data_IF_746364413980
#
_entry.id   IF_746364413980
#
_cell.length_a   1.000
_cell.length_b   1.000
_cell.length_c   1.000
_cell.angle_alpha   90.00
_cell.angle_beta   90.00
_cell.angle_gamma   90.00
#
_symmetry.space_group_name_H-M   'P 1'
#
loop_
_entity.id
_entity.type
_entity.pdbx_description
1 polymer ?
#
# COMPACT_ATOMS: atom_id res chain seq x y z
N UNK A 1 18.28 -9.07 14.85
CA UNK A 1 18.35 -8.37 13.64
C UNK A 1 17.44 -7.91 12.81
N UNK A 2 16.10 -9.01 12.39
CA UNK A 2 14.99 -8.52 12.25
C UNK A 2 14.15 -7.13 12.46
N UNK A 3 13.61 -7.11 13.47
CA UNK A 3 13.18 -6.39 14.34
C UNK A 3 14.14 -5.26 14.55
N UNK A 4 15.41 -4.92 14.42
CA UNK A 4 16.19 -3.48 14.12
C UNK A 4 15.62 -2.99 12.92
N UNK A 5 16.29 -3.87 11.95
CA UNK A 5 15.84 -3.89 10.29
C UNK A 5 14.59 -3.24 10.17
N UNK A 6 13.31 -3.31 10.88
CA UNK A 6 11.74 -3.34 10.51
C UNK A 6 11.72 -1.97 11.35
N UNK A 7 12.42 -1.55 12.84
CA UNK A 7 12.36 -0.46 13.26
C UNK A 7 13.05 0.84 12.57
N UNK A 8 14.13 0.64 11.85
CA UNK A 8 14.76 1.70 10.80
C UNK A 8 13.73 1.39 9.48
N UNK A 9 13.43 0.53 9.26
CA UNK A 9 12.37 0.77 7.91
C UNK A 9 11.04 1.34 8.54
N UNK A 10 10.64 0.84 9.66
CA UNK A 10 9.34 1.78 10.13
C UNK A 10 9.40 3.36 10.05
N UNK A 11 10.48 3.83 11.27
CA UNK A 11 11.19 5.22 10.46
C UNK A 11 11.09 5.37 9.80
N UNK A 12 11.46 5.45 8.62
CA UNK A 12 11.46 5.73 7.33
C UNK A 12 10.21 6.08 6.67
N UNK A 13 9.14 4.60 7.10
CA UNK A 13 7.72 4.60 6.36
C UNK A 13 7.04 6.16 7.08
N UNK A 14 6.72 5.87 8.57
CA UNK A 14 6.13 6.74 9.27
C UNK A 14 6.89 8.05 9.08
N UNK A 15 8.07 8.42 8.51
CA UNK A 15 8.86 9.94 7.78
C UNK A 15 8.13 9.85 6.59
N UNK A 16 7.81 9.26 6.13
CA UNK A 16 7.48 9.29 4.19
C UNK A 16 6.05 9.34 4.26
N UNK A 17 4.85 8.73 5.25
CA UNK A 17 3.77 8.22 5.38
C UNK A 17 3.18 7.70 4.03
N UNK A 18 3.83 6.76 3.18
CA UNK A 18 3.47 6.15 2.13
C UNK A 18 3.98 5.14 1.54
N UNK A 19 3.34 4.16 1.59
CA UNK A 19 3.52 2.90 0.19
C UNK A 19 4.95 1.50 1.24
N UNK A 20 4.88 1.69 2.50
CA UNK A 20 5.86 1.10 3.26
C UNK A 20 5.87 -0.73 2.96
N UNK A 21 4.86 -1.33 2.36
CA UNK A 21 4.03 -2.70 1.96
C UNK A 21 5.85 -3.42 1.22
N UNK A 22 5.72 -2.79 0.19
CA UNK A 22 6.50 -3.41 -0.93
C UNK A 22 8.53 -3.10 -0.46
N UNK A 23 8.37 -2.31 0.33
CA UNK A 23 10.03 -1.93 0.81
C UNK A 23 9.86 -3.04 1.81
N UNK A 24 9.35 -3.30 2.68
CA UNK A 24 8.96 -4.73 3.54
C UNK A 24 9.22 -5.47 3.14
N UNK A 25 8.50 -5.91 1.93
CA UNK A 25 8.63 -7.12 1.19
C UNK A 25 9.65 -7.61 0.67
N UNK A 26 10.26 -6.17 -0.21
CA UNK A 26 12.08 -6.06 -0.33
C UNK A 26 12.93 -6.97 0.79
N UNK A 27 13.18 -5.95 1.83
CA UNK A 27 13.47 -6.08 2.67
C UNK A 27 13.52 -7.45 3.65
N UNK A 28 12.63 -8.67 3.84
CA UNK A 28 11.96 -9.31 4.12
C UNK A 28 12.89 -10.73 3.30
N UNK A 29 12.48 -10.49 1.87
CA UNK A 29 12.85 -11.60 1.00
C UNK A 29 14.01 -11.46 1.02
N UNK A 30 14.71 -10.23 0.41
CA UNK A 30 16.45 -9.91 0.17
C UNK A 30 17.60 -9.93 0.68
N UNK A 31 17.05 -9.05 2.18
CA UNK A 31 17.80 -8.87 3.13
C UNK A 31 17.54 -9.87 4.17
N UNK A 32 16.09 -10.69 4.16
CA UNK A 32 16.74 -11.70 5.53
C UNK A 32 16.59 -13.27 4.57
N UNK A 33 16.28 -13.19 3.41
CA UNK A 33 16.25 -14.80 2.69
C UNK A 33 15.07 -15.07 3.09
N UNK A 34 13.59 -14.28 3.29
CA UNK A 34 12.38 -15.10 3.82
C UNK A 34 11.57 -15.58 2.89
N UNK A 35 11.14 -16.76 2.53
CA UNK A 35 10.23 -17.23 1.31
C UNK A 35 9.39 -15.82 0.45
N UNK A 36 9.09 -15.23 -0.65
CA UNK A 36 7.78 -14.59 -1.28
C UNK A 36 6.85 -14.52 -0.84
N UNK A 37 6.09 -15.75 -0.24
CA UNK A 37 4.87 -16.05 0.06
C UNK A 37 4.78 -15.12 1.69
N UNK A 38 5.64 -16.29 2.05
CA UNK A 38 5.95 -15.71 3.94
C UNK A 38 5.83 -13.75 4.05
N UNK A 39 6.55 -13.23 3.26
CA UNK A 39 6.76 -11.56 3.17
C UNK A 39 5.92 -11.14 2.63
N UNK A 40 5.55 -11.37 2.20
CA UNK A 40 3.96 -10.81 1.21
C UNK A 40 2.82 -10.91 2.50
N UNK A 41 2.49 -12.56 3.25
CA UNK A 41 1.77 -12.76 4.48
C UNK A 41 2.03 -11.56 5.75
N UNK A 42 3.12 -12.05 6.00
CA UNK A 42 3.70 -10.60 6.95
C UNK A 42 3.71 -9.05 6.57
N UNK A 43 3.83 -9.00 5.92
CA UNK A 43 4.12 -7.47 5.41
C UNK A 43 1.98 -7.13 4.92
N UNK A 44 1.47 -8.04 4.26
CA UNK A 44 0.15 -7.53 4.67
C UNK A 44 -0.97 -7.34 5.65
N UNK A 45 -0.71 -8.27 6.64
CA UNK A 45 -0.98 -9.03 8.19
C UNK A 45 -0.45 -7.60 9.01
N UNK A 46 0.53 -6.89 9.19
CA UNK A 46 1.24 -6.28 9.55
C UNK A 46 0.48 -4.37 8.75
N UNK A 47 -0.04 -4.87 7.66
CA UNK A 47 -0.78 -3.26 7.21
C UNK A 47 -1.78 -2.87 7.96
N UNK A 48 -2.48 -4.10 8.36
CA UNK A 48 -3.82 -3.91 8.89
C UNK A 48 -3.27 -2.59 10.11
N UNK A 49 -2.73 -2.78 10.47
CA UNK A 49 -2.65 -2.04 12.23
C UNK A 49 -1.94 -0.57 11.32
N UNK A 50 -1.09 -0.77 10.86
CA UNK A 50 -0.66 0.54 10.55
C UNK A 50 -1.82 1.81 9.61
N UNK A 51 -2.19 1.09 9.09
CA UNK A 51 -3.72 1.40 8.25
C UNK A 51 -4.53 1.37 9.02
N UNK A 52 -4.91 0.93 10.21
CA UNK A 52 -6.13 0.82 11.16
C UNK A 52 -5.45 2.85 11.67
N UNK A 53 -4.59 2.51 12.71
CA UNK A 53 -3.80 3.89 13.20
C UNK A 53 -4.35 5.19 12.28
N UNK A 54 -3.82 4.89 10.95
CA UNK A 54 -3.64 6.22 9.79
C UNK A 54 -4.68 6.77 9.47
N UNK A 55 -6.17 5.58 9.22
CA UNK A 55 -7.44 6.10 9.06
C UNK A 55 -8.05 6.57 10.09
N UNK A 56 -7.79 6.12 11.14
CA UNK A 56 -8.25 7.00 12.96
C UNK A 56 -8.11 8.23 12.69
N UNK A 57 -6.55 8.57 12.32
CA UNK A 57 -6.09 9.98 12.41
C UNK A 57 -6.47 10.63 11.14
N UNK A 58 -6.85 10.22 10.01
CA UNK A 58 -7.38 11.18 8.98
C UNK A 58 -9.54 11.52 9.34
N UNK A 59 -9.82 10.19 9.54
CA UNK A 59 -11.02 10.15 10.56
C UNK A 59 -11.47 11.16 10.84
N UNK A 60 -10.84 11.63 12.21
CA UNK A 60 -10.95 12.70 12.60
C UNK A 60 -10.42 14.15 12.40
N UNK A 61 -9.58 13.85 11.03
CA UNK A 61 -9.45 15.41 10.20
C UNK A 61 -10.38 15.74 9.11
N UNK A 62 -11.49 14.81 9.11
CA UNK A 62 -12.34 14.59 8.38
C UNK A 62 -11.99 14.87 7.08
N UNK A 63 -10.86 13.98 6.97
CA UNK A 63 -9.95 13.52 5.53
C UNK A 63 -10.70 12.05 5.21
N UNK A 64 -11.41 11.52 5.30
CA UNK A 64 -11.79 10.26 4.50
C UNK A 64 -13.33 10.47 3.95
N UNK A 65 -13.40 10.04 2.59
CA UNK A 65 -14.86 10.45 1.81
C UNK A 65 -15.23 8.64 1.91
N UNK A 66 -15.95 8.79 3.40
CA UNK A 66 -16.70 7.42 3.87
C UNK A 66 -16.85 6.34 2.45
N UNK A 67 -18.47 6.99 2.14
CA UNK A 67 -19.00 6.49 1.39
C UNK A 67 -18.37 5.84 0.13
N UNK A 68 -17.21 6.34 -0.33
CA UNK A 68 -16.21 5.96 -1.53
C UNK A 68 -15.31 4.98 -1.04
N UNK A 69 -14.89 5.33 -0.32
CA UNK A 69 -13.87 3.97 0.49
C UNK A 69 -14.29 3.14 1.46
N UNK A 70 -15.94 2.73 1.17
CA UNK A 70 -16.30 1.70 2.20
C UNK A 70 -16.87 1.08 0.86
N UNK A 71 -17.31 1.65 -0.20
CA UNK A 71 -17.76 0.63 -1.52
C UNK A 71 -16.24 -0.06 -1.63
N UNK A 72 -15.25 0.71 -2.41
CA UNK A 72 -14.19 0.26 -2.66
C UNK A 72 -13.50 -0.47 -2.32
N UNK A 73 -13.52 -0.51 -0.90
CA UNK A 73 -13.24 -1.43 0.25
C UNK A 73 -13.79 -2.67 0.29
N UNK A 74 -14.86 -2.76 0.40
CA UNK A 74 -15.88 -3.54 0.32
C UNK A 74 -15.37 -4.80 -1.34
N UNK A 75 -15.52 -4.20 -2.26
CA UNK A 75 -14.86 -4.65 -3.39
C UNK A 75 -14.24 -5.19 -3.41
N UNK A 76 -12.80 -4.67 -2.88
CA UNK A 76 -11.26 -5.05 -2.36
C UNK A 76 -10.77 -6.25 -1.84
N UNK A 77 -12.18 -6.56 -0.76
CA UNK A 77 -11.87 -7.76 0.40
C UNK A 77 -11.72 -8.88 -0.77
N UNK A 78 -13.17 -9.26 -1.78
CA UNK A 78 -12.85 -10.42 -2.57
C UNK A 78 -11.72 -10.24 -3.20
N UNK A 79 -11.48 -9.25 -3.90
CA UNK A 79 -10.35 -8.88 -4.72
C UNK A 79 -9.07 -9.32 -3.93
N UNK A 80 -8.52 -9.24 -2.64
CA UNK A 80 -6.99 -9.50 -2.28
C UNK A 80 -7.51 -11.15 -1.15
N UNK A 81 -8.57 -11.60 -1.12
CA UNK A 81 -8.74 -12.72 -0.95
C UNK A 81 -8.59 -13.74 -2.08
N UNK A 82 -9.23 -13.41 -3.11
CA UNK A 82 -8.61 -14.14 -4.79
C UNK A 82 -7.41 -13.98 -4.55
N UNK A 83 -6.69 -13.02 -5.30
CA UNK A 83 -5.25 -12.49 -5.13
C UNK A 83 -4.35 -13.24 -4.39
N UNK A 84 -4.88 -13.32 -2.98
CA UNK A 84 -3.85 -14.07 -2.34
C UNK A 84 -3.53 -15.63 -2.49
N UNK A 85 -4.67 -15.89 -2.52
CA UNK A 85 -5.44 -17.77 -3.27
C UNK A 85 -4.31 -17.84 -4.34
N UNK A 86 -4.57 -17.13 -5.37
CA UNK A 86 -4.05 -17.09 -7.24
C UNK A 86 -2.38 -16.89 -6.35
N UNK A 87 -1.67 -16.39 -5.65
CA UNK A 87 -0.62 -15.79 -4.85
C UNK A 87 0.47 -17.45 -4.78
N UNK A 88 -0.50 -18.15 -4.23
CA UNK A 88 -0.04 -19.25 -3.65
C UNK A 88 -0.03 -20.38 -4.66
N UNK A 89 -0.76 -19.81 -5.83
CA UNK A 89 -0.11 -20.95 -7.06
C UNK A 89 0.67 -20.66 -7.88
N UNK A 90 1.37 -19.56 -7.47
CA UNK A 90 2.54 -18.85 -8.41
C UNK A 90 3.81 -19.45 -8.27
N UNK A 91 5.13 -19.62 -9.07
CA UNK A 91 5.62 -20.16 -8.73
C UNK A 91 6.74 -18.77 -8.05
N UNK A 92 7.78 -19.30 -7.13
CA UNK A 92 8.46 -17.91 -6.00
C UNK A 92 8.83 -16.74 -7.33
N UNK A 93 9.52 -17.28 -8.16
CA UNK A 93 10.46 -16.30 -9.14
C UNK A 93 9.86 -15.59 -9.76
N UNK A 94 8.68 -16.43 -10.34
CA UNK A 94 7.33 -15.25 -11.30
C UNK A 94 7.21 -14.15 -10.20
N UNK A 95 6.50 -14.67 -8.97
CA UNK A 95 6.04 -14.28 -8.07
C UNK A 95 6.62 -12.76 -7.81
N UNK A 96 8.24 -13.02 -7.56
CA UNK A 96 9.33 -12.01 -7.10
C UNK A 96 8.87 -10.65 -8.44
N UNK A 97 8.90 -11.66 -9.68
CA UNK A 97 9.44 -10.69 -10.87
C UNK A 97 8.58 -9.57 -10.77
N UNK A 98 7.27 -9.98 -10.61
CA UNK A 98 5.98 -9.51 -10.97
C UNK A 98 5.71 -8.25 -9.58
N UNK A 99 6.10 -8.76 -8.50
CA UNK A 99 6.38 -7.39 -7.40
C UNK A 99 7.02 -7.07 -7.56
N UNK A 100 8.04 -6.87 -7.94
CA UNK A 100 9.09 -6.23 -8.56
C UNK A 100 9.15 -5.22 -9.33
N UNK A 101 8.22 -5.68 -10.64
CA UNK A 101 7.60 -4.42 -11.88
C UNK A 101 5.83 -3.60 -10.93
N UNK A 102 5.52 -4.36 -10.09
CA UNK A 102 4.42 -3.29 -9.94
C UNK A 102 4.67 -2.28 -8.51
N UNK A 103 5.98 -3.02 -7.75
CA UNK A 103 6.56 -1.83 -7.21
C UNK A 103 7.34 -0.56 -7.86
N UNK A 104 8.09 -0.88 -9.21
CA UNK A 104 8.71 0.21 -10.11
C UNK A 104 7.19 0.95 -10.54
N UNK A 105 6.19 0.33 -11.08
CA UNK A 105 5.18 1.22 -11.63
C UNK A 105 4.65 2.10 -10.42
N UNK A 106 4.08 1.50 -9.46
CA UNK A 106 3.82 2.36 -8.15
C UNK A 106 4.69 3.52 -7.86
N UNK A 107 6.24 3.50 -7.93
CA UNK A 107 7.53 4.49 -7.92
C UNK A 107 6.79 5.26 -9.09
N UNK A 108 6.52 4.95 -10.50
CA UNK A 108 6.43 5.81 -11.45
C UNK A 108 5.12 6.74 -11.31
N UNK A 109 3.99 6.00 -10.93
CA UNK A 109 3.05 6.61 -10.31
C UNK A 109 3.01 7.83 -9.43
N UNK A 110 3.68 7.34 -8.66
CA UNK A 110 3.51 8.34 -7.54
C UNK A 110 4.56 9.40 -7.81
N UNK A 111 5.80 9.11 -8.64
CA UNK A 111 6.36 10.63 -9.06
C UNK A 111 5.70 11.47 -10.15
N UNK A 112 5.05 10.66 -11.14
CA UNK A 112 3.98 11.05 -11.85
C UNK A 112 2.74 12.28 -11.36
N UNK A 113 2.10 11.78 -9.72
CA UNK A 113 1.83 12.49 -9.11
C UNK A 113 2.55 13.47 -8.28
N UNK A 114 3.08 13.38 -7.59
CA UNK A 114 4.06 14.63 -6.61
C UNK A 114 4.47 15.42 -7.85
N UNK A 115 4.88 14.96 -8.67
CA UNK A 115 5.85 16.70 -10.18
C UNK A 115 5.33 16.53 -10.96
N UNK A 116 4.32 16.35 -11.39
CA UNK A 116 3.48 16.09 -12.88
C UNK A 116 2.19 16.49 -12.20
N UNK A 117 1.73 17.39 -10.97
CA UNK A 117 -0.05 17.10 -10.58
C UNK A 117 -0.62 18.08 -11.34
N UNK A 118 0.13 19.56 -11.83
CA UNK A 118 -0.41 20.26 -12.95
C UNK A 118 -0.80 19.87 -14.57
N UNK A 119 0.16 18.48 -15.13
CA UNK A 119 -0.28 17.95 -15.85
C UNK A 119 -1.26 16.70 -16.00
N UNK A 120 -1.38 16.46 -14.63
CA UNK A 120 -2.60 15.42 -14.48
C UNK A 120 -3.82 16.13 -14.48
N UNK A 121 -3.84 17.77 -13.48
CA UNK A 121 -4.68 18.53 -14.18
C UNK A 121 -5.46 19.20 -15.27
N UNK A 122 -4.34 19.66 -15.97
CA UNK A 122 -4.48 20.33 -16.97
C UNK A 122 -5.14 19.45 -18.74
N UNK A 123 -4.69 18.06 -18.43
CA UNK A 123 -5.27 16.87 -19.10
C UNK A 123 -7.06 16.58 -19.31
N UNK A 124 -7.34 17.08 -18.21
CA UNK A 124 -8.58 16.68 -17.90
C UNK A 124 -8.68 15.42 -17.26
N UNK A 125 -8.04 14.46 -16.76
CA UNK A 125 -7.54 13.48 -16.62
C UNK A 125 -8.09 13.52 -14.97
N UNK A 126 -7.67 14.60 -13.96
CA UNK A 126 -8.87 14.26 -12.56
C UNK A 126 -10.54 14.90 -12.40
N UNK A 127 -11.32 13.98 -12.14
CA UNK A 127 -12.71 14.31 -12.33
C UNK A 127 -12.85 15.51 -11.31
N UNK A 128 -13.74 16.69 -11.30
CA UNK A 128 -14.03 17.97 -10.26
C UNK A 128 -14.76 17.88 -9.35
N UNK A 129 -15.67 16.51 -10.01
CA UNK A 129 -16.79 16.75 -9.17
C UNK A 129 -16.71 15.29 -8.76
N UNK A 130 -17.34 14.76 -7.15
CA UNK A 130 -17.62 13.22 -6.47
C UNK A 130 -18.41 12.38 -7.64
N UNK A 131 -18.07 11.26 -7.90
CA UNK A 131 -18.77 10.30 -8.35
C UNK A 131 -19.95 9.98 -7.55
N UNK A 132 -21.20 9.82 -7.88
CA UNK A 132 -22.40 9.54 -6.87
C UNK A 132 -22.98 8.67 -7.98
N UNK A 133 -24.12 7.88 -7.10
CA UNK A 133 -25.12 7.13 -7.30
C UNK A 133 -24.89 5.86 -7.83
N UNK A 134 -25.76 5.20 -8.73
CA UNK A 134 -25.34 3.74 -9.21
C UNK A 134 -23.91 3.66 -9.92
N UNK A 135 -23.39 4.92 -10.70
CA UNK A 135 -21.92 4.49 -11.05
C UNK A 135 -21.21 4.38 -10.09
N UNK A 136 -20.97 4.87 -9.07
CA UNK A 136 -19.96 5.01 -8.08
C UNK A 136 -19.96 3.62 -7.53
N UNK A 137 -21.17 2.79 -6.98
CA UNK A 137 -21.00 1.15 -6.89
C UNK A 137 -20.54 0.54 -7.72
N UNK A 138 -20.72 0.44 -9.40
CA UNK A 138 -20.39 -0.10 -10.12
C UNK A 138 -18.50 -0.05 -10.44
N UNK A 139 -18.31 1.37 -10.73
CA UNK A 139 -17.17 1.47 -10.36
C UNK A 139 -16.23 1.68 -9.17
N UNK A 140 -16.77 1.56 -8.34
CA UNK A 140 -16.45 1.15 -7.03
C UNK A 140 -15.71 -0.14 -6.78
N UNK A 141 -16.90 -0.83 -6.83
CA UNK A 141 -16.57 -2.50 -6.76
C UNK A 141 -15.60 -2.53 -7.79
N UNK A 142 -15.74 -2.51 -8.81
CA UNK A 142 -14.71 -2.80 -9.45
C UNK A 142 -13.43 -2.34 -9.52
N UNK A 143 -13.23 -0.71 -9.15
CA UNK A 143 -11.83 -0.64 -9.06
C UNK A 143 -11.41 -1.64 -7.70
N UNK A 144 -11.72 -1.52 -6.63
CA UNK A 144 -11.99 -2.29 -5.68
C UNK A 144 -11.73 -3.78 -5.69
N UNK A 145 -12.26 -4.52 -6.57
CA UNK A 145 -11.72 -6.06 -6.88
C UNK A 145 -10.60 -5.59 -7.33
N UNK A 146 -10.39 -5.10 -8.73
CA UNK A 146 -9.02 -4.89 -9.43
C UNK A 146 -7.79 -4.77 -8.40
N UNK A 147 -7.88 -3.66 -7.77
CA UNK A 147 -6.62 -2.92 -6.52
C UNK A 147 -6.73 -4.14 -5.24
N UNK A 148 -7.94 -4.65 -4.83
CA UNK A 148 -7.26 -5.72 -3.85
C UNK A 148 -6.84 -6.75 -4.33
N UNK A 149 -6.83 -7.27 -5.84
CA UNK A 149 -6.56 -8.68 -6.48
C UNK A 149 -4.97 -8.44 -6.38
N UNK A 150 -4.53 -7.02 -7.06
CA UNK A 150 -3.01 -6.55 -7.14
C UNK A 150 -2.81 -6.51 -5.47
N UNK A 151 -3.11 -6.35 -4.74
CA UNK A 151 -2.62 -6.08 -3.69
C UNK A 151 -2.34 -6.92 -2.84
N UNK A 152 -3.67 -7.90 -2.80
CA UNK A 152 -3.45 -9.69 -2.37
C UNK A 152 -2.68 -10.57 -3.02
N UNK A 153 -2.60 -10.28 -4.37
CA UNK A 153 -1.69 -11.37 -5.02
C UNK A 153 -0.15 -10.75 -4.85
N UNK A 154 0.29 -9.57 -5.17
CA UNK A 154 1.48 -8.79 -4.92
C UNK A 154 2.21 -8.23 -3.47
N UNK A 155 0.65 -8.11 -2.71
CA UNK A 155 1.35 -7.53 -1.07
C UNK A 155 1.81 -6.23 -0.89
N UNK A 156 1.74 -4.96 -2.13
CA UNK A 156 2.00 -4.09 -2.70
C UNK A 156 1.13 -2.67 -2.03
N UNK A 157 0.11 -3.34 -0.99
CA UNK A 157 -0.96 -2.30 -0.35
C UNK A 157 -1.72 -1.41 -1.53
N UNK A 158 -1.37 -1.61 -3.22
CA UNK A 158 -1.91 -1.07 -3.79
C UNK A 158 -1.96 0.48 -3.85
N UNK A 159 -1.12 1.00 -2.78
CA UNK A 159 -1.76 2.45 -2.49
C UNK A 159 -1.72 3.73 -3.80
N UNK A 160 -0.86 3.31 -4.38
CA UNK A 160 -0.56 4.17 -5.90
C UNK A 160 -1.88 4.66 -6.96
N UNK A 161 -2.15 2.88 -6.65
CA UNK A 161 -3.51 2.92 -7.95
C UNK A 161 -4.23 3.43 -6.92
N UNK A 162 -5.04 2.66 -5.87
CA UNK A 162 -6.26 3.27 -5.20
C UNK A 162 -6.05 4.91 -5.28
N UNK A 163 -5.06 5.41 -4.99
CA UNK A 163 -4.76 7.29 -4.83
C UNK A 163 -5.37 7.78 -6.47
N UNK A 164 -4.82 6.85 -7.31
CA UNK A 164 -4.53 7.75 -8.86
C UNK A 164 -6.14 7.35 -9.08
N UNK A 165 -7.02 6.24 -8.81
CA UNK A 165 -8.30 5.65 -9.07
C UNK A 165 -9.14 6.84 -8.66
N UNK A 166 -8.95 6.67 -7.39
CA UNK A 166 -9.80 7.86 -6.36
C UNK A 166 -9.27 9.40 -6.89
N UNK A 167 -8.43 9.41 -7.44
CA UNK A 167 -8.86 11.31 -8.21
C UNK A 167 -8.86 11.18 -9.38
N UNK A 168 -8.95 10.27 -10.36
CA UNK A 168 -9.50 10.37 -11.91
C UNK A 168 -10.44 10.12 -11.78
N UNK A 169 -11.15 8.72 -11.02
CA UNK A 169 -12.28 8.16 -11.15
C UNK A 169 -13.14 8.75 -10.49
N UNK A 170 -13.00 9.16 -9.25
CA UNK A 170 -13.96 9.37 -8.15
C UNK A 170 -14.22 10.93 -8.08
N UNK A 171 -13.51 11.88 -8.39
CA UNK A 171 -13.26 13.33 -8.15
C UNK A 171 -13.04 13.36 -6.62
N UNK A 172 -12.02 12.70 -5.67
CA UNK A 172 -12.01 12.71 -4.55
C UNK A 172 -10.88 13.89 -4.58
N UNK A 173 -10.94 15.16 -3.76
CA UNK A 173 -9.64 16.08 -4.05
C UNK A 173 -8.47 15.52 -3.06
N UNK A 174 -7.65 15.71 -3.20
CA UNK A 174 -5.82 15.46 -3.18
C UNK A 174 -5.41 15.07 -1.64
N UNK A 175 -6.05 15.91 -0.93
CA UNK A 175 -6.15 16.09 0.59
C UNK A 175 -6.54 14.98 1.60
N UNK A 176 -8.13 14.33 0.61
CA UNK A 176 -9.10 13.64 1.05
C UNK A 176 -8.78 12.09 0.64
N UNK A 177 -7.79 11.84 -0.45
CA UNK A 177 -7.23 10.85 -1.43
C UNK A 177 -6.40 9.85 -0.40
N UNK A 178 -5.71 10.22 0.32
CA UNK A 178 -4.59 9.58 1.28
C UNK A 178 -6.06 9.13 2.54
N UNK A 179 -6.42 9.66 3.16
CA UNK A 179 -7.06 9.02 4.34
C UNK A 179 -8.00 8.19 4.08
N UNK A 180 -9.00 8.27 2.85
CA UNK A 180 -9.86 7.54 1.83
C UNK A 180 -8.89 6.19 1.58
N UNK A 181 -7.92 6.46 0.89
CA UNK A 181 -6.74 5.22 0.53
C UNK A 181 -6.52 4.37 1.80
N UNK A 182 -6.09 4.97 2.86
CA UNK A 182 -5.76 3.92 4.18
C UNK A 182 -6.98 3.20 4.10
N UNK A 183 -8.35 4.10 4.49
CA UNK A 183 -9.41 3.17 4.38
C UNK A 183 -10.00 2.41 4.05
N UNK A 184 -9.78 2.09 2.49
CA UNK A 184 -9.53 1.06 1.26
C UNK A 184 -8.93 -0.33 1.40
N UNK A 185 -7.43 0.09 2.14
CA UNK A 185 -6.48 -0.70 2.11
C UNK A 185 -6.63 -1.41 3.49
N UNK A 186 -7.02 -0.99 4.80
CA UNK A 186 -7.70 -1.75 5.81
C UNK A 186 -8.09 -2.76 5.24
N UNK A 187 -9.65 -3.21 4.84
CA UNK A 187 -10.16 -4.42 4.60
C UNK A 187 -9.83 -4.84 3.69
N UNK A 188 -9.18 -4.54 2.50
CA UNK A 188 -7.71 -4.76 1.83
C UNK A 188 -6.97 -5.87 2.45
N UNK A 189 -5.95 -5.06 3.21
CA UNK A 189 -4.93 -6.20 3.59
C UNK A 189 -5.67 -6.96 4.58
N UNK A 190 -6.21 -6.93 5.48
CA UNK A 190 -7.21 -7.62 6.28
C UNK A 190 -7.33 -9.42 5.60
N UNK A 191 -8.53 -9.05 4.18
CA UNK A 191 -8.86 -10.14 3.58
C UNK A 191 -7.45 -10.55 3.07
N UNK A 192 -6.70 -10.15 2.39
CA UNK A 192 -5.26 -10.29 1.74
C UNK A 192 -4.67 -11.04 3.17
N UNK A 193 -4.60 -10.59 4.22
CA UNK A 193 -3.33 -11.32 5.40
C UNK A 193 -3.77 -13.02 6.13
N UNK A 194 -5.55 -12.69 5.82
CA UNK A 194 -6.26 -13.87 6.09
C UNK A 194 -6.30 -14.93 4.96
N UNK A 195 -6.24 -14.46 3.37
CA UNK A 195 -5.85 -15.24 2.35
C UNK A 195 -4.58 -16.32 2.63
N UNK A 196 -3.56 -15.48 3.27
CA UNK A 196 -2.40 -16.08 3.32
C UNK A 196 -2.15 -16.73 4.90
N UNK A 197 -3.30 -16.54 5.79
CA UNK A 197 -3.10 -17.50 7.18
C UNK A 197 -3.86 -18.79 6.87
N UNK A 198 -4.84 -18.91 5.99
CA UNK A 198 -5.32 -20.04 5.22
C UNK A 198 -4.65 -20.79 4.71
N UNK A 199 -3.76 -20.52 4.23
CA UNK A 199 -2.70 -20.87 3.11
C UNK A 199 -1.26 -21.18 4.00
N UNK A 200 -1.08 -21.46 5.46
CA UNK A 200 -0.42 -21.75 6.18
C UNK A 200 1.12 -20.92 5.88
N UNK A 201 1.33 -19.91 5.43
CA UNK A 201 1.97 -18.96 5.37
C UNK A 201 2.27 -17.88 5.86
N UNK A 202 1.48 -17.53 7.33
CA UNK A 202 2.20 -16.50 7.99
C UNK A 202 2.76 -17.13 9.33
N UNK A 203 3.90 -16.56 9.07
CA UNK A 203 4.88 -17.13 10.30
C UNK A 203 4.67 -16.01 11.30
N UNK A 204 4.28 -16.83 12.58
CA UNK A 204 3.94 -15.28 13.46
C UNK A 204 4.86 -14.60 14.28
N UNK A 205 6.27 -15.39 14.20
CA UNK A 205 7.36 -14.75 14.91
C UNK A 205 8.01 -13.67 14.31
N UNK A 206 7.87 -14.36 12.47
CA UNK A 206 8.60 -12.85 11.97
C UNK A 206 7.48 -12.02 11.84
N UNK A 207 6.22 -12.09 11.72
CA UNK A 207 4.90 -11.27 11.69
C UNK A 207 4.80 -10.37 13.01
N UNK A 208 5.05 -11.09 14.20
CA UNK A 208 5.42 -10.20 15.59
C UNK A 208 6.41 -9.22 16.07
N UNK A 209 7.72 -9.60 15.44
CA UNK A 209 8.87 -8.72 15.02
C UNK A 209 8.75 -7.63 14.17
N UNK A 210 8.38 -7.95 13.12
CA UNK A 210 7.91 -7.21 11.62
C UNK A 210 6.96 -6.03 12.53
N UNK A 211 5.65 -6.26 12.73
CA UNK A 211 4.67 -5.19 13.13
C UNK A 211 5.60 -4.77 14.19
N UNK A 212 5.82 -5.11 15.37
CA UNK A 212 6.70 -4.05 16.35
C UNK A 212 7.37 -3.18 16.06
N UNK A 213 8.36 -4.16 15.01
CA UNK A 213 9.44 -2.85 14.41
C UNK A 213 8.89 -1.48 13.45
N UNK A 214 8.17 -2.39 12.72
CA UNK A 214 7.16 -1.21 12.08
C UNK A 214 6.61 -0.14 12.79
N UNK A 215 5.49 -0.72 13.66
CA UNK A 215 4.70 0.40 14.46
C UNK A 215 5.74 1.13 15.43
N UNK A 216 6.41 0.34 16.28
CA UNK A 216 7.46 1.83 16.94
C UNK A 216 8.37 3.06 16.26
N UNK A 217 8.93 2.27 15.22
CA UNK A 217 9.67 2.99 13.98
C UNK A 217 8.88 3.72 13.78
N UNK A 218 7.41 3.45 12.86
CA UNK A 218 6.55 4.28 12.63
C UNK A 218 6.43 5.76 13.56
N UNK A 219 5.75 5.67 14.49
CA UNK A 219 5.62 6.18 15.71
C UNK A 219 7.25 7.59 15.66
N UNK A 220 8.38 7.23 15.76
CA UNK A 220 9.31 8.04 15.73
C UNK A 220 9.62 8.63 14.38
N UNK A 221 9.02 8.29 13.81
CA UNK A 221 9.42 8.66 11.82
C UNK A 221 8.12 9.91 11.90
N UNK A 222 6.65 9.55 12.41
CA UNK A 222 5.66 10.45 12.19
C UNK A 222 5.80 11.46 12.75
N UNK A 223 6.97 11.84 13.70
CA UNK A 223 7.31 12.77 14.36
C UNK A 223 8.14 13.92 14.06
N UNK A 224 8.75 13.17 13.05
CA UNK A 224 10.26 13.81 12.42
C UNK A 224 9.46 14.40 11.02
N UNK A 225 8.53 13.88 10.39
CA UNK A 225 7.78 14.41 9.36
C UNK A 225 7.70 15.72 9.49
N UNK A 226 7.03 16.56 10.18
CA UNK A 226 6.75 17.63 10.46
C UNK A 226 7.97 18.63 10.40
N UNK A 227 9.02 18.06 10.96
CA UNK A 227 10.93 18.81 10.66
C UNK A 227 11.14 18.89 9.04
N UNK A 228 10.51 18.07 8.38
CA UNK A 228 11.33 17.73 7.02
C UNK A 228 10.84 18.86 6.15
N UNK A 229 11.49 18.93 5.22
CA UNK A 229 11.15 19.96 4.09
C UNK A 229 10.41 19.42 3.04
N UNK A 230 9.48 19.43 2.02
CA UNK A 230 8.80 19.01 1.29
C UNK A 230 9.42 18.53 0.39
N UNK A 231 10.59 19.11 -0.81
CA UNK A 231 11.41 18.59 -1.12
C UNK A 231 11.74 16.90 -1.26
N UNK A 232 12.73 17.36 -0.26
CA UNK A 232 13.12 15.85 0.40
C UNK A 232 12.09 14.76 0.74
N UNK A 233 10.55 14.78 1.40
CA UNK A 233 9.56 14.26 1.56
C UNK A 233 8.95 13.62 0.34
N UNK A 234 8.80 14.69 -0.62
CA UNK A 234 8.75 13.97 -2.08
C UNK A 234 9.68 12.72 -2.35
N UNK A 235 11.04 13.67 -2.15
CA UNK A 235 11.62 12.84 -3.21
C UNK A 235 12.02 11.27 -2.51
N UNK A 236 11.58 11.02 -0.77
CA UNK A 236 11.94 9.73 -0.31
C UNK A 236 10.55 9.06 -0.57
N UNK A 237 9.51 9.40 -1.07
CA UNK A 237 7.91 8.79 -1.26
C UNK A 237 8.57 7.90 -2.30
N UNK A 238 8.92 8.63 -3.53
CA UNK A 238 9.24 8.20 -4.74
C UNK A 238 10.16 7.08 -4.50
N UNK A 239 11.52 7.56 -3.89
CA UNK A 239 12.64 6.91 -3.64
C UNK A 239 12.50 5.39 -3.31
N UNK A 240 11.84 5.21 -1.98
CA UNK A 240 11.92 4.06 -1.18
C UNK A 240 11.29 3.16 -2.00
N UNK A 241 9.83 2.93 -3.34
CA UNK A 241 9.23 1.87 -3.85
C UNK A 241 10.22 1.77 -5.03
N UNK A 242 11.27 2.67 -5.62
CA UNK A 242 12.03 2.51 -6.56
C UNK A 242 12.81 1.97 -6.09
N UNK A 243 14.06 1.86 -5.21
CA UNK A 243 14.64 1.24 -4.72
C UNK A 243 14.46 -0.15 -4.56
N UNK A 244 13.28 -0.15 -3.34
CA UNK A 244 13.14 -1.55 -3.17
C UNK A 244 12.35 -2.65 -4.25
N UNK A 245 12.33 -1.83 -5.87
CA UNK A 245 11.85 -2.60 -6.79
C UNK A 245 13.43 -2.73 -7.45
N UNK A 246 14.25 -2.08 -6.93
CA UNK A 246 15.64 -2.30 -7.97
C UNK A 246 15.95 -3.54 -7.65
N UNK A 247 16.21 -3.61 -6.13
CA UNK A 247 16.86 -4.30 -5.08
C UNK A 247 15.74 -5.75 -5.27
N UNK A 248 14.67 -5.63 -5.33
CA UNK A 248 14.01 -7.09 -5.68
C UNK A 248 14.53 -7.33 -7.07
N UNK A 249 14.32 -6.60 -8.04
CA UNK A 249 14.80 -7.30 -9.62
C UNK A 249 16.31 -7.89 -9.73
N UNK A 250 16.98 -7.17 -9.31
CA UNK A 250 18.60 -7.66 -9.79
C UNK A 250 19.17 -8.51 -8.64
N UNK A 251 18.27 -8.89 -7.13
CA UNK A 251 18.83 -9.64 -6.39
C UNK A 251 18.15 -10.67 -5.79
N UNK A 252 17.56 -10.98 -6.55
CA UNK A 252 16.25 -12.19 -6.44
C UNK A 252 16.62 -13.24 -6.90
#
# INVERSE_FOLDING_TARGET
MLFVSMLLLGTLIGFVGAGGAGVTITLLTVGFHIPIHTALAVALASMVFTMLSGTISHFRQKEVVVKTGAIIGFGGISGAFLGANVSNLMPADFLSDITGLMLFSSAVILYIKLYHDQWLAAHALMRTELLTGRKLWIYGLLTGLITGFLSGAFGIGAAAYIQLALMVIFGVPLLQTIGTCMMIILPISAAGGLGYLFNDRLDFMIFVQTLAGLMIGAWFGAKGTHLAPLPLLKAAIVALPAIGSIIMILFH
#
